data_IF_498705734515
#
_entry.id   IF_498705734515
#
_cell.length_a   1.000
_cell.length_b   1.000
_cell.length_c   1.000
_cell.angle_alpha   90.00
_cell.angle_beta   90.00
_cell.angle_gamma   90.00
#
_symmetry.space_group_name_H-M   'P 1'
#
loop_
_entity.id
_entity.type
_entity.pdbx_description
1 polymer ?
#
# COMPACT_ATOMS: atom_id res chain seq x y z
N UNK A 1 -22.84 -31.52 44.14
CA UNK A 1 -21.83 -30.25 43.44
C UNK A 1 -20.01 -30.43 42.67
N UNK A 2 -20.90 -30.51 41.47
CA UNK A 2 -19.79 -30.92 40.26
C UNK A 2 -19.37 -29.35 40.03
N UNK A 3 -18.05 -29.44 40.72
CA UNK A 3 -17.12 -27.95 39.78
C UNK A 3 -16.72 -27.99 38.05
N UNK A 4 -16.68 -27.47 37.72
CA UNK A 4 -15.82 -27.28 35.72
C UNK A 4 -14.30 -27.56 35.74
N UNK A 5 -13.58 -28.87 35.45
CA UNK A 5 -12.26 -27.70 35.27
C UNK A 5 -12.04 -27.17 34.48
N UNK A 6 -11.81 -25.66 34.87
CA UNK A 6 -11.24 -24.63 34.00
C UNK A 6 -9.60 -24.79 33.91
N UNK A 7 -9.13 -25.95 33.64
CA UNK A 7 -7.82 -26.13 32.68
C UNK A 7 -7.43 -25.53 31.56
N UNK A 8 -7.60 -24.18 31.35
CA UNK A 8 -7.02 -23.98 30.04
C UNK A 8 -5.53 -23.81 29.94
N UNK A 9 -5.33 -24.91 28.55
CA UNK A 9 -4.10 -24.67 28.11
C UNK A 9 -3.07 -23.44 27.66
N UNK A 10 -2.65 -23.07 28.79
CA UNK A 10 -1.32 -21.99 28.50
C UNK A 10 -0.67 -21.62 27.15
N UNK A 11 -1.07 -22.00 25.77
CA UNK A 11 -0.03 -21.54 24.36
C UNK A 11 0.61 -20.35 24.76
N UNK A 12 2.27 -20.72 25.36
CA UNK A 12 2.61 -19.71 25.29
C UNK A 12 3.42 -19.41 23.84
N UNK A 13 3.50 -17.85 23.75
CA UNK A 13 3.05 -17.48 22.60
C UNK A 13 4.53 -17.20 22.41
N UNK A 14 5.50 -17.00 23.12
CA UNK A 14 6.93 -17.07 22.63
C UNK A 14 7.28 -18.31 22.28
N UNK A 15 7.22 -19.39 23.15
CA UNK A 15 7.14 -20.75 22.44
C UNK A 15 7.12 -21.09 21.44
N UNK A 16 5.75 -20.61 20.99
CA UNK A 16 5.17 -20.80 19.78
C UNK A 16 5.96 -20.08 18.35
N UNK A 17 6.25 -18.88 18.34
CA UNK A 17 7.25 -18.08 17.97
C UNK A 17 8.81 -18.76 17.69
N UNK A 18 8.99 -19.13 18.66
CA UNK A 18 10.35 -19.85 18.74
C UNK A 18 10.41 -21.40 18.46
N UNK A 19 9.59 -22.08 18.38
CA UNK A 19 9.12 -23.15 17.76
C UNK A 19 8.94 -23.22 16.17
N UNK A 20 8.23 -22.00 15.75
CA UNK A 20 8.29 -21.82 14.25
C UNK A 20 9.18 -21.37 13.92
N UNK A 21 10.33 -20.51 14.69
CA UNK A 21 11.82 -20.20 14.05
C UNK A 21 12.56 -21.49 14.06
N UNK A 22 12.09 -22.45 14.48
CA UNK A 22 13.25 -23.24 14.38
C UNK A 22 12.58 -24.59 13.27
N UNK A 23 11.82 -24.31 13.05
CA UNK A 23 10.67 -25.09 11.94
C UNK A 23 11.09 -24.49 10.63
N UNK A 24 11.24 -23.11 10.53
CA UNK A 24 12.01 -22.42 9.46
C UNK A 24 13.04 -22.33 9.37
N UNK A 25 13.67 -23.55 8.96
CA UNK A 25 15.08 -23.90 8.65
C UNK A 25 15.34 -23.66 6.89
N UNK A 26 16.74 -22.78 7.30
CA UNK A 26 17.44 -22.53 6.11
C UNK A 26 17.19 -22.77 4.47
N UNK A 27 16.35 -24.17 4.40
CA UNK A 27 16.06 -24.91 3.34
C UNK A 27 14.78 -24.25 2.61
N UNK A 28 14.03 -23.44 3.34
CA UNK A 28 12.83 -22.59 3.10
C UNK A 28 13.47 -21.51 2.78
N UNK A 29 14.02 -20.70 3.36
CA UNK A 29 15.01 -19.53 2.53
C UNK A 29 15.72 -19.73 1.30
N UNK A 30 16.40 -20.76 1.27
CA UNK A 30 17.39 -21.45 -0.07
C UNK A 30 16.19 -21.44 -0.88
N UNK A 31 15.07 -22.13 -0.55
CA UNK A 31 13.68 -22.50 -1.80
C UNK A 31 13.49 -20.55 -2.42
N UNK A 32 12.93 -19.96 -1.77
CA UNK A 32 12.72 -18.94 -1.51
C UNK A 32 13.79 -18.13 -2.59
N UNK A 33 15.27 -18.09 -2.02
CA UNK A 33 16.13 -17.11 -3.10
C UNK A 33 16.22 -18.03 -4.24
N UNK A 34 16.16 -19.69 -4.37
CA UNK A 34 16.77 -20.23 -6.03
C UNK A 34 15.07 -20.01 -6.84
N UNK A 35 14.06 -19.37 -5.96
CA UNK A 35 12.91 -18.83 -6.80
C UNK A 35 13.19 -17.45 -7.65
N UNK A 36 14.02 -16.85 -6.48
CA UNK A 36 14.76 -15.47 -7.67
C UNK A 36 15.37 -15.78 -8.32
N UNK A 37 16.05 -16.77 -8.74
CA UNK A 37 16.79 -17.49 -9.52
C UNK A 37 16.63 -17.95 -11.13
N UNK A 38 15.33 -18.41 -10.80
CA UNK A 38 15.30 -18.77 -12.00
C UNK A 38 13.72 -17.44 -13.51
N UNK A 39 15.25 -17.50 -14.62
CA UNK A 39 15.04 -17.45 -15.70
C UNK A 39 15.01 -15.46 -15.83
N UNK A 40 16.32 -15.33 -15.81
CA UNK A 40 17.07 -13.96 -16.11
C UNK A 40 17.20 -14.22 -17.36
N UNK A 41 16.36 -14.47 -18.37
CA UNK A 41 16.83 -14.42 -19.96
C UNK A 41 16.71 -12.76 -20.52
N UNK A 42 16.32 -11.79 -19.34
CA UNK A 42 16.38 -10.50 -20.34
C UNK A 42 17.59 -9.95 -20.34
N UNK A 43 17.98 -9.11 -21.68
CA UNK A 43 19.10 -8.17 -21.79
C UNK A 43 19.36 -7.15 -20.54
N UNK A 44 20.66 -7.44 -19.90
CA UNK A 44 21.00 -6.48 -18.96
C UNK A 44 20.45 -4.70 -19.57
N UNK A 45 19.60 -4.49 -18.56
CA UNK A 45 19.09 -2.93 -18.39
C UNK A 45 19.75 -2.03 -18.56
N UNK A 46 19.49 -1.06 -19.41
CA UNK A 46 20.64 0.48 -18.93
C UNK A 46 19.81 1.42 -17.99
N UNK A 47 20.19 0.54 -16.74
CA UNK A 47 19.19 1.10 -15.73
C UNK A 47 19.65 2.07 -15.10
N UNK A 48 18.89 3.49 -14.79
CA UNK A 48 19.61 4.67 -13.82
C UNK A 48 18.80 3.94 -12.90
N UNK A 49 20.38 3.93 -11.78
CA UNK A 49 20.83 3.22 -10.55
C UNK A 49 19.28 4.46 -9.40
N UNK A 50 19.13 5.52 -9.21
CA UNK A 50 18.17 6.42 -8.90
C UNK A 50 17.30 6.31 -8.24
N UNK A 51 16.45 5.55 -9.53
CA UNK A 51 14.82 6.06 -9.63
C UNK A 51 14.37 4.59 -8.83
N UNK A 52 14.65 4.03 -8.93
CA UNK A 52 14.07 2.68 -8.25
C UNK A 52 14.09 2.31 -7.17
N UNK A 53 15.72 2.89 -6.52
CA UNK A 53 16.18 3.02 -5.45
C UNK A 53 15.21 4.15 -4.42
N UNK A 54 15.48 5.16 -5.26
CA UNK A 54 13.69 6.05 -4.77
C UNK A 54 12.58 5.47 -4.56
N UNK A 55 12.60 5.31 -5.85
CA UNK A 55 10.91 4.09 -5.79
C UNK A 55 10.87 3.68 -4.28
N UNK A 56 11.52 2.29 -4.37
CA UNK A 56 12.16 1.36 -2.96
C UNK A 56 11.57 1.77 -1.64
N UNK A 57 12.65 3.22 -1.70
CA UNK A 57 12.93 3.88 -0.27
C UNK A 57 11.52 4.39 0.47
N UNK A 58 10.74 4.87 -1.39
CA UNK A 58 9.62 5.75 -1.10
C UNK A 58 8.40 4.65 -0.08
N UNK A 59 8.29 3.56 -0.80
CA UNK A 59 7.63 2.40 -0.48
C UNK A 59 7.75 2.26 1.07
N UNK A 60 8.64 2.08 1.57
CA UNK A 60 9.39 1.80 2.99
C UNK A 60 8.92 2.88 3.62
N UNK A 61 10.03 3.98 3.16
CA UNK A 61 8.88 5.46 4.19
C UNK A 61 7.46 5.03 4.65
N UNK A 62 6.88 4.78 3.43
CA UNK A 62 5.19 5.02 3.59
C UNK A 62 4.99 3.83 4.01
N UNK A 63 5.74 3.38 5.09
CA UNK A 63 4.93 1.98 5.31
C UNK A 63 4.67 0.97 4.93
N UNK A 64 4.80 0.75 3.84
CA UNK A 64 4.24 -0.60 2.85
C UNK A 64 5.54 -1.32 2.12
N UNK A 65 5.57 -2.39 3.34
CA UNK A 65 6.64 -3.33 2.90
C UNK A 65 6.67 -4.33 2.11
N UNK A 66 5.73 -4.62 1.77
CA UNK A 66 5.00 -5.38 0.89
C UNK A 66 5.33 -5.52 -0.82
N UNK A 67 4.74 -4.18 -0.71
CA UNK A 67 4.56 -3.06 -1.90
C UNK A 67 6.32 -2.85 -2.04
N UNK A 68 7.02 -2.59 -1.50
CA UNK A 68 8.56 -2.53 -1.26
C UNK A 68 8.87 -3.70 -1.76
N UNK A 69 8.83 -4.74 -1.53
CA UNK A 69 9.86 -6.02 -1.47
C UNK A 69 9.17 -6.51 -2.99
N UNK A 70 8.04 -6.35 -3.40
CA UNK A 70 7.24 -6.31 -4.57
C UNK A 70 8.03 -5.70 -6.31
N UNK A 71 8.47 -4.71 -5.37
CA UNK A 71 9.47 -3.94 -6.46
C UNK A 71 10.87 -4.13 -6.35
N UNK A 72 11.62 -4.67 -5.19
CA UNK A 72 12.31 -4.62 -5.47
C UNK A 72 12.99 -6.04 -6.04
N UNK A 73 11.75 -7.24 -5.95
CA UNK A 73 11.76 -8.31 -6.72
C UNK A 73 11.12 -8.25 -7.83
N UNK A 74 10.76 -7.08 -8.31
CA UNK A 74 9.99 -7.25 -9.77
C UNK A 74 10.95 -7.80 -10.66
N UNK A 75 11.07 -9.02 -11.62
CA UNK A 75 11.67 -8.47 -12.90
C UNK A 75 11.76 -7.59 -13.88
N UNK A 76 10.08 -6.89 -13.69
CA UNK A 76 9.81 -5.82 -14.23
C UNK A 76 10.36 -4.55 -13.52
N UNK A 77 11.21 -3.64 -14.07
CA UNK A 77 11.89 -2.41 -13.71
C UNK A 77 10.82 -1.59 -14.07
N UNK A 78 10.90 -0.17 -13.95
CA UNK A 78 9.96 0.83 -14.79
C UNK A 78 10.51 1.02 -15.86
N UNK A 79 9.20 1.50 -16.75
CA UNK A 79 9.65 1.57 -18.20
C UNK A 79 10.31 2.81 -18.45
N UNK A 80 11.50 2.41 -19.34
CA UNK A 80 12.32 3.33 -19.85
C UNK A 80 11.38 4.78 -20.21
N UNK A 81 11.83 5.91 -19.92
CA UNK A 81 10.89 6.83 -20.45
C UNK A 81 12.12 7.22 -21.83
N UNK A 82 11.30 6.52 -23.18
CA UNK A 82 11.62 6.65 -24.14
C UNK A 82 11.09 6.57 -25.05
N UNK A 83 11.24 7.05 -26.40
CA UNK A 83 10.20 7.78 -27.26
C UNK A 83 9.32 6.15 -28.04
N UNK A 84 10.15 5.20 -27.78
CA UNK A 84 9.35 3.67 -28.31
C UNK A 84 8.57 3.34 -27.32
N UNK A 85 8.96 3.81 -25.60
CA UNK A 85 7.74 3.20 -24.51
C UNK A 85 6.85 4.37 -25.02
N UNK A 86 6.79 5.71 -25.06
CA UNK A 86 5.90 6.48 -25.32
C UNK A 86 4.87 6.04 -26.48
N UNK A 87 5.34 5.26 -28.04
CA UNK A 87 4.88 5.08 -28.89
C UNK A 87 4.33 4.18 -28.33
N UNK A 88 4.68 3.15 -27.68
CA UNK A 88 3.63 1.84 -27.23
C UNK A 88 2.54 2.17 -26.36
N UNK A 89 2.98 3.13 -25.68
CA UNK A 89 1.32 3.58 -24.42
C UNK A 89 0.54 4.30 -25.60
N UNK A 90 0.75 4.85 -26.72
CA UNK A 90 0.05 5.85 -27.33
C UNK A 90 -0.86 4.61 -28.13
N UNK A 91 -0.29 3.41 -28.57
CA UNK A 91 -0.55 2.60 -29.51
C UNK A 91 -1.76 1.97 -28.66
N UNK A 92 -1.77 1.66 -27.00
CA UNK A 92 -2.83 1.25 -26.74
C UNK A 92 -3.77 1.95 -26.18
N UNK A 93 -3.25 3.24 -25.68
CA UNK A 93 -4.35 4.71 -25.38
C UNK A 93 -5.78 4.80 -26.16
N UNK A 94 -6.72 4.27 -26.34
CA UNK A 94 -8.26 4.87 -27.27
C UNK A 94 -7.84 6.38 -27.42
N UNK A 95 -8.13 6.63 -28.51
CA UNK A 95 -8.36 8.09 -28.87
C UNK A 95 -9.29 8.70 -27.74
N UNK A 96 -9.47 9.95 -27.70
CA UNK A 96 -9.66 10.97 -27.13
C UNK A 96 -11.33 11.26 -27.59
N UNK A 97 -12.52 10.41 -26.83
CA UNK A 97 -13.67 10.67 -27.26
C UNK A 97 -13.97 11.81 -28.14
N UNK A 98 -14.32 12.32 -29.28
CA UNK A 98 -14.76 13.74 -29.66
C UNK A 98 -16.07 13.88 -28.74
N UNK A 99 -16.67 13.18 -27.82
CA UNK A 99 -17.90 13.90 -27.43
C UNK A 99 -17.51 14.11 -25.40
N UNK A 100 -16.38 14.21 -25.11
CA UNK A 100 -16.07 14.98 -24.15
C UNK A 100 -16.90 15.47 -23.53
N UNK A 101 -18.43 15.12 -22.50
CA UNK A 101 -18.62 16.19 -22.07
C UNK A 101 -17.93 16.89 -21.17
N UNK A 102 -17.79 18.31 -21.18
CA UNK A 102 -17.53 19.29 -19.80
C UNK A 102 -18.06 18.54 -18.56
N UNK A 103 -16.98 18.65 -17.49
CA UNK A 103 -17.16 17.95 -16.02
C UNK A 103 -18.24 19.16 -16.17
N UNK A 104 -19.98 18.84 -15.42
CA UNK A 104 -20.55 19.96 -14.52
C UNK A 104 -19.98 20.91 -14.09
N UNK A 105 -19.99 22.16 -14.24
CA UNK A 105 -19.50 22.85 -13.06
C UNK A 105 -19.84 22.42 -11.39
N UNK A 106 -18.84 22.37 -10.35
CA UNK A 106 -19.64 21.78 -9.45
C UNK A 106 -19.95 22.51 -8.72
N UNK A 107 -21.34 22.66 -8.40
CA UNK A 107 -22.01 23.44 -8.11
C UNK A 107 -21.64 23.49 -6.17
N UNK A 108 -21.25 24.66 -5.87
CA UNK A 108 -20.60 24.92 -4.59
C UNK A 108 -21.86 24.32 -3.77
N UNK A 109 -21.93 23.30 -3.25
CA UNK A 109 -22.58 22.04 -2.24
C UNK A 109 -22.67 22.57 -1.13
N UNK A 110 -23.20 23.96 -0.28
CA UNK A 110 -23.43 24.19 0.78
C UNK A 110 -23.28 23.06 2.10
N UNK A 111 -23.29 22.08 1.74
CA UNK A 111 -23.60 20.93 2.65
C UNK A 111 -22.63 20.88 3.81
N UNK A 112 -23.09 21.01 4.78
CA UNK A 112 -22.55 21.25 6.08
C UNK A 112 -22.53 19.49 6.28
N UNK A 113 -21.34 19.05 6.18
CA UNK A 113 -20.73 17.89 6.60
C UNK A 113 -21.07 17.16 7.88
N UNK A 114 -21.38 16.27 8.40
CA UNK A 114 -21.11 15.46 9.58
C UNK A 114 -19.96 15.26 10.17
N UNK A 115 -19.65 15.24 11.01
CA UNK A 115 -18.29 14.03 12.00
C UNK A 115 -18.13 12.37 11.43
N UNK A 116 -19.84 11.94 11.47
CA UNK A 116 -20.10 10.64 11.11
C UNK A 116 -19.78 10.65 9.85
N UNK A 117 -20.18 11.36 8.95
CA UNK A 117 -19.96 11.37 7.52
C UNK A 117 -18.33 11.14 7.07
N UNK A 118 -17.52 12.63 7.49
CA UNK A 118 -16.45 12.39 7.87
C UNK A 118 -15.68 11.05 7.81
N UNK A 119 -15.86 10.13 9.15
CA UNK A 119 -15.35 9.31 9.54
C UNK A 119 -15.40 8.23 8.40
N UNK A 120 -16.84 8.07 8.13
CA UNK A 120 -17.28 7.16 7.10
C UNK A 120 -16.59 7.29 6.01
N UNK A 121 -16.38 8.57 5.34
CA UNK A 121 -15.25 8.71 4.16
C UNK A 121 -14.07 8.36 3.96
N UNK A 122 -13.68 8.59 5.41
CA UNK A 122 -11.76 8.58 5.81
C UNK A 122 -12.32 7.11 5.82
N UNK A 123 -12.63 6.33 6.12
CA UNK A 123 -12.81 4.80 6.59
C UNK A 123 -13.39 3.91 4.96
N UNK A 124 -13.64 5.09 3.61
CA UNK A 124 -13.93 4.14 3.07
C UNK A 124 -12.75 3.93 1.82
N UNK A 125 -11.45 5.09 1.83
CA UNK A 125 -10.25 4.47 1.24
C UNK A 125 -9.70 3.56 1.51
N UNK A 126 -9.35 2.66 0.34
CA UNK A 126 -8.47 1.55 0.68
C UNK A 126 -6.74 1.86 1.51
N UNK A 127 -6.75 0.71 2.13
CA UNK A 127 -5.59 0.64 2.40
C UNK A 127 -4.07 0.84 0.87
N UNK A 128 -3.06 1.43 1.28
CA UNK A 128 -2.54 1.92 -0.08
C UNK A 128 -2.87 3.44 -1.16
N UNK A 129 -3.94 3.83 -0.65
CA UNK A 129 -4.42 5.18 -1.47
C UNK A 129 -3.22 6.14 -1.76
N UNK A 130 -3.83 6.57 -2.66
CA UNK A 130 -2.35 7.77 -3.26
C UNK A 130 -2.50 9.10 -2.27
N UNK A 131 -2.15 9.90 -2.07
CA UNK A 131 -2.05 11.01 -1.34
C UNK A 131 -2.14 11.98 -2.88
N UNK A 132 -3.07 13.53 -1.97
CA UNK A 132 -2.93 14.61 -3.14
C UNK A 132 -1.48 15.17 -2.88
N UNK A 133 -1.41 16.53 -3.15
CA UNK A 133 -0.77 17.30 -3.48
C UNK A 133 0.54 17.71 -2.31
N UNK A 134 -0.34 17.47 -1.45
CA UNK A 134 0.42 17.73 0.28
C UNK A 134 1.25 16.55 0.51
N UNK A 135 1.29 15.58 0.06
CA UNK A 135 1.49 14.23 0.18
C UNK A 135 0.81 13.58 1.36
N UNK A 136 0.35 13.61 1.90
CA UNK A 136 -0.50 13.14 3.07
C UNK A 136 -1.47 12.13 2.28
N UNK A 137 -1.41 10.94 2.92
CA UNK A 137 -2.49 9.80 2.52
C UNK A 137 -3.17 9.55 3.20
N UNK A 138 -4.25 8.80 3.10
CA UNK A 138 -5.52 8.83 3.72
C UNK A 138 -5.10 7.30 4.78
N UNK A 139 -4.47 6.45 4.81
CA UNK A 139 -3.76 5.74 5.71
C UNK A 139 -3.00 6.46 6.56
N UNK A 140 -2.47 7.91 6.78
CA UNK A 140 -1.76 8.89 7.16
C UNK A 140 -2.89 9.57 8.63
N UNK A 141 -4.07 9.72 7.87
CA UNK A 141 -5.46 10.48 8.76
C UNK A 141 -5.92 9.01 10.18
N UNK A 142 -5.76 7.72 8.80
CA UNK A 142 -6.49 6.23 9.45
C UNK A 142 -5.21 6.32 10.61
N UNK A 143 -4.18 6.14 10.90
CA UNK A 143 -3.31 6.19 12.11
C UNK A 143 -3.93 7.04 12.70
N UNK A 144 -4.03 8.54 12.90
CA UNK A 144 -4.05 9.15 13.44
C UNK A 144 -5.25 8.97 14.47
N UNK A 145 -6.01 8.37 13.02
CA UNK A 145 -7.53 8.44 13.58
C UNK A 145 -7.35 6.82 15.02
N UNK A 146 -6.84 5.89 14.99
CA UNK A 146 -6.33 4.92 15.61
C UNK A 146 -5.55 5.68 16.40
N UNK A 147 -5.13 6.42 17.15
CA UNK A 147 -4.50 6.37 17.79
C UNK A 147 -4.73 7.17 19.30
N UNK A 148 -4.28 6.93 20.67
CA UNK A 148 -5.12 7.72 22.01
C UNK A 148 -5.45 9.14 21.78
N UNK A 149 -4.68 9.80 20.76
CA UNK A 149 -5.47 11.39 20.51
C UNK A 149 -7.23 10.86 20.87
N UNK A 150 -7.75 12.66 21.39
CA UNK A 150 -9.83 12.79 21.22
C UNK A 150 -9.47 12.41 19.52
N UNK A 151 -10.14 11.25 19.13
CA UNK A 151 -10.43 11.61 17.98
C UNK A 151 -12.06 12.46 17.37
N UNK A 152 -12.52 12.58 18.47
CA UNK A 152 -13.52 13.63 18.30
C UNK A 152 -13.61 14.60 17.68
N UNK A 153 -12.27 15.69 18.66
CA UNK A 153 -11.64 16.79 17.97
C UNK A 153 -11.18 17.08 16.70
N UNK A 154 -10.23 16.14 16.25
CA UNK A 154 -9.94 15.94 14.90
C UNK A 154 -10.93 16.15 13.69
N UNK A 155 -12.38 14.87 14.14
CA UNK A 155 -13.12 14.88 13.16
C UNK A 155 -13.92 16.36 12.92
N UNK A 156 -14.03 17.13 14.21
CA UNK A 156 -14.34 18.21 14.54
C UNK A 156 -13.65 19.51 13.29
N UNK A 157 -12.40 19.56 13.81
CA UNK A 157 -11.72 20.33 12.69
C UNK A 157 -11.38 19.54 11.32
N UNK A 158 -11.90 18.35 10.92
CA UNK A 158 -12.34 18.65 9.33
C UNK A 158 -13.65 18.30 8.81
N UNK A 159 -14.32 18.90 10.13
CA UNK A 159 -16.17 19.35 9.39
C UNK A 159 -16.46 20.78 9.01
N UNK A 160 -15.12 21.55 9.52
CA UNK A 160 -15.08 22.90 9.91
C UNK A 160 -15.05 24.21 8.82
#
# INVERSE_FOLDING_TARGET
>A
MISPTRGGRRTNQANYVIKRLAEFSSTEVEIIVASFNTDHNTKPRKHYPNSWISAVTTRIEQGSLSAAVRLACSPAGLAESSPETLAKLKAIHPSAPLNRRAFPAQEPSNGRVSPAQVLTALKSFNNGSSGGLNGLRPQHIKNLLSGPTPTDELLNNLTR
#
